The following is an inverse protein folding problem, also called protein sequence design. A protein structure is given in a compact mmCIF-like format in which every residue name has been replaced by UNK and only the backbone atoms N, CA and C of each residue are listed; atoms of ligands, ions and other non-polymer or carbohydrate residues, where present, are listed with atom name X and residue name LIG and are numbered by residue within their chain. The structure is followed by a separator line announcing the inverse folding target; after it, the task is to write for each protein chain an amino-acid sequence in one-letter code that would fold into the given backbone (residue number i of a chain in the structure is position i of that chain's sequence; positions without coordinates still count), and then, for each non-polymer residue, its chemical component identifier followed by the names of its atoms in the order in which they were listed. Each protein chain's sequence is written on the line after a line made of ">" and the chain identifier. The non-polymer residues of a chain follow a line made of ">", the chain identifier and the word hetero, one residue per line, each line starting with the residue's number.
data_IF_491936276415
#
_entry.id   IF_491936276415
#
_cell.length_a   1.000
_cell.length_b   1.000
_cell.length_c   1.000
_cell.angle_alpha   90.00
_cell.angle_beta   90.00
_cell.angle_gamma   90.00
#
_symmetry.space_group_name_H-M   'P 1'
#
loop_
_entity.id
_entity.type
_entity.pdbx_description
1 polymer ?
#
# COMPACT_ATOMS: atom_id res chain seq x y z
N UNK A 1 42.39 -0.92 -13.26
CA UNK A 1 41.35 -0.12 -14.13
C UNK A 1 40.29 -0.77 -12.66
N UNK A 2 39.23 -0.54 -12.29
CA UNK A 2 38.62 -1.13 -11.47
C UNK A 2 37.26 -1.86 -12.57
N UNK A 3 37.21 -3.25 -12.88
CA UNK A 3 36.54 -4.02 -13.38
C UNK A 3 34.87 -3.66 -13.67
N UNK A 4 34.22 -3.71 -14.02
CA UNK A 4 32.62 -3.57 -14.45
C UNK A 4 31.75 -3.34 -13.05
N UNK A 5 32.08 -3.97 -11.93
CA UNK A 5 31.23 -4.84 -10.73
C UNK A 5 32.69 -4.87 -10.24
N UNK A 6 32.08 -4.63 -8.54
CA UNK A 6 33.17 -5.35 -7.75
C UNK A 6 32.13 -6.22 -6.72
N UNK A 7 32.65 -7.37 -6.60
CA UNK A 7 32.33 -8.55 -5.86
C UNK A 7 31.46 -8.37 -4.44
N UNK A 8 30.50 -8.38 -3.83
CA UNK A 8 30.05 -7.81 -2.96
C UNK A 8 29.91 -9.16 -1.95
N UNK A 9 30.01 -10.37 -2.66
CA UNK A 9 29.45 -11.94 -2.24
C UNK A 9 27.89 -12.27 -2.10
N UNK A 10 27.63 -13.53 -1.92
CA UNK A 10 26.55 -14.04 -2.22
C UNK A 10 25.58 -13.48 -3.54
N UNK A 11 26.24 -13.55 -4.57
CA UNK A 11 25.87 -13.36 -6.11
C UNK A 11 25.19 -11.69 -6.20
N UNK A 12 25.51 -11.07 -5.22
CA UNK A 12 25.77 -9.60 -5.16
C UNK A 12 27.07 -9.00 -5.52
N UNK A 13 26.66 -7.60 -6.42
CA UNK A 13 27.91 -7.43 -6.43
C UNK A 13 27.48 -5.45 -6.73
N UNK A 14 28.47 -4.45 -6.93
CA UNK A 14 28.24 -3.09 -6.82
C UNK A 14 28.75 -2.44 -8.33
N UNK A 15 27.57 -2.17 -9.15
CA UNK A 15 28.19 -2.12 -10.14
C UNK A 15 29.05 -0.38 -10.54
N UNK A 16 29.71 -0.60 -10.96
CA UNK A 16 30.88 0.72 -11.13
C UNK A 16 30.87 0.77 -12.60
N UNK A 17 31.47 2.10 -12.68
CA UNK A 17 32.06 2.91 -13.67
C UNK A 17 30.64 3.10 -14.67
N UNK A 18 30.85 2.92 -15.99
CA UNK A 18 30.09 3.08 -17.40
C UNK A 18 28.90 2.09 -16.99
N UNK A 19 29.03 1.16 -16.43
CA UNK A 19 27.94 -0.17 -16.62
C UNK A 19 26.55 0.07 -16.23
N UNK A 20 25.90 1.11 -15.05
CA UNK A 20 25.01 1.35 -13.91
C UNK A 20 24.58 2.49 -15.11
N UNK A 21 24.93 3.83 -15.40
CA UNK A 21 24.28 4.32 -16.76
C UNK A 21 23.34 3.86 -18.23
N UNK A 22 24.43 2.65 -18.05
CA UNK A 22 24.27 1.79 -19.59
C UNK A 22 22.60 1.37 -19.21
N UNK A 23 22.26 0.97 -17.73
CA UNK A 23 21.21 0.22 -17.84
C UNK A 23 20.19 1.08 -17.29
N UNK A 24 19.19 1.21 -17.75
CA UNK A 24 18.10 2.30 -18.00
C UNK A 24 17.52 2.73 -16.51
N UNK A 25 18.54 3.44 -15.91
CA UNK A 25 17.99 4.23 -14.49
C UNK A 25 16.49 4.10 -14.15
N UNK A 26 16.00 3.61 -13.29
CA UNK A 26 14.26 3.87 -12.80
C UNK A 26 14.35 4.82 -12.14
N UNK A 27 13.77 6.17 -12.83
CA UNK A 27 13.07 7.27 -12.54
C UNK A 27 11.55 6.99 -12.00
N UNK A 28 11.73 7.28 -10.57
CA UNK A 28 10.54 7.54 -9.77
C UNK A 28 10.19 8.99 -9.53
N UNK A 29 8.93 9.04 -10.47
CA UNK A 29 8.42 10.24 -10.45
C UNK A 29 6.84 10.39 -9.56
N UNK A 30 6.65 9.15 -9.46
CA UNK A 30 5.44 9.37 -8.35
C UNK A 30 4.89 7.69 -7.65
N UNK A 31 4.09 7.66 -6.66
CA UNK A 31 4.39 6.39 -6.39
C UNK A 31 3.83 4.98 -6.48
N UNK A 32 3.41 5.27 -8.30
CA UNK A 32 2.97 4.50 -8.79
C UNK A 32 4.10 3.74 -9.63
N UNK A 33 4.94 4.99 -9.92
CA UNK A 33 6.20 4.25 -10.45
C UNK A 33 7.43 3.17 -9.03
N UNK A 34 7.27 4.08 -8.01
CA UNK A 34 8.22 2.92 -6.89
C UNK A 34 7.32 2.08 -6.88
N UNK A 35 5.56 1.68 -6.44
CA UNK A 35 4.99 0.14 -6.58
C UNK A 35 5.47 -0.72 -7.48
N UNK A 36 5.57 0.29 -9.31
CA UNK A 36 6.09 -1.02 -10.06
C UNK A 36 7.39 -1.76 -10.05
N UNK A 37 8.47 -0.87 -9.66
CA UNK A 37 9.27 -1.16 -8.93
C UNK A 37 9.90 -1.92 -7.96
N UNK A 38 8.85 -2.51 -7.13
CA UNK A 38 8.91 -3.27 -5.65
C UNK A 38 8.23 -4.27 -6.34
N UNK A 39 7.55 -4.57 -7.39
CA UNK A 39 6.55 -5.63 -8.09
C UNK A 39 7.56 -6.00 -8.92
N UNK A 40 8.39 -5.63 -9.63
CA UNK A 40 8.69 -5.91 -10.69
C UNK A 40 10.68 -6.24 -9.72
N UNK A 41 10.82 -6.13 -8.55
CA UNK A 41 11.87 -6.58 -7.94
C UNK A 41 11.57 -8.06 -7.44
N UNK A 42 10.37 -7.96 -6.72
CA UNK A 42 9.54 -9.11 -6.07
C UNK A 42 9.33 -10.43 -7.65
N UNK A 43 9.08 -9.76 -8.77
CA UNK A 43 8.99 -10.79 -9.65
C UNK A 43 10.31 -11.29 -10.21
N UNK A 44 11.45 -10.50 -10.14
CA UNK A 44 12.56 -10.93 -10.22
C UNK A 44 13.17 -11.38 -9.28
N UNK A 45 12.79 -11.61 -7.87
CA UNK A 45 13.06 -12.76 -7.36
C UNK A 45 12.40 -14.07 -7.25
N UNK A 46 11.56 -14.33 -8.32
CA UNK A 46 11.26 -15.21 -8.87
C UNK A 46 9.79 -15.83 -8.04
N UNK A 47 9.24 -14.69 -7.28
CA UNK A 47 7.66 -15.11 -6.78
C UNK A 47 7.33 -15.22 -7.70
N UNK A 48 6.61 -16.34 -6.94
CA UNK A 48 4.46 -16.80 -7.62
C UNK A 48 3.62 -16.16 -7.20
N UNK A 49 3.33 -15.38 -6.03
CA UNK A 49 2.47 -14.52 -5.03
C UNK A 49 3.50 -13.30 -4.57
N UNK A 50 1.99 -12.49 -5.19
CA UNK A 50 2.79 -10.76 -4.67
C UNK A 50 1.65 -9.92 -3.84
N UNK A 51 1.84 -9.60 -2.76
CA UNK A 51 0.59 -8.73 -2.04
C UNK A 51 0.67 -7.78 -1.70
N UNK A 52 -0.23 -6.86 -2.36
CA UNK A 52 0.12 -5.36 -1.93
C UNK A 52 -0.63 -4.79 -0.87
N UNK A 53 -0.36 -4.08 0.44
CA UNK A 53 -0.92 -3.36 1.05
C UNK A 53 -0.59 -1.96 1.26
N UNK A 54 -1.96 -1.34 0.91
CA UNK A 54 -1.96 0.03 1.00
C UNK A 54 -2.40 0.96 1.93
N UNK A 55 -1.87 1.66 2.54
CA UNK A 55 -2.80 3.39 3.41
C UNK A 55 -2.40 4.40 2.82
N UNK A 56 -3.53 4.91 2.94
CA UNK A 56 -3.15 6.61 2.92
C UNK A 56 -3.62 7.29 4.59
N UNK A 57 -2.25 7.90 5.25
CA UNK A 57 -2.67 8.53 6.27
C UNK A 57 -2.89 10.03 6.12
N UNK A 58 -3.36 10.57 6.98
CA UNK A 58 -3.36 11.96 7.26
C UNK A 58 -3.95 12.97 5.68
N UNK A 59 -4.57 11.89 4.51
CA UNK A 59 -4.47 12.19 3.38
C UNK A 59 -2.68 12.84 2.84
N UNK A 60 -1.52 12.26 3.40
CA UNK A 60 -0.54 12.84 2.39
C UNK A 60 0.64 11.55 2.85
N UNK A 61 0.42 10.79 3.80
CA UNK A 61 1.51 9.46 3.93
C UNK A 61 0.83 8.54 3.26
N UNK A 62 1.29 8.18 2.13
CA UNK A 62 0.97 6.83 1.32
C UNK A 62 2.22 5.41 1.88
N UNK A 63 1.30 5.07 2.48
CA UNK A 63 2.34 3.27 3.33
C UNK A 63 1.75 2.43 1.83
N UNK A 64 2.89 1.81 1.32
CA UNK A 64 3.02 0.34 0.58
C UNK A 64 3.83 -0.48 1.65
N UNK A 65 3.26 -1.42 1.23
CA UNK A 65 3.86 -2.73 1.69
C UNK A 65 3.66 -4.26 0.80
N UNK A 66 4.72 -3.93 0.14
CA UNK A 66 4.61 -4.98 -1.03
C UNK A 66 5.73 -6.97 -0.18
N UNK A 67 4.60 -8.19 -0.58
CA UNK A 67 5.05 -8.93 0.27
C UNK A 67 5.08 -10.22 -0.53
N UNK A 68 6.18 -11.05 -0.62
CA UNK A 68 6.65 -11.92 -1.95
C UNK A 68 6.66 -13.30 -1.51
N UNK A 69 6.79 -14.28 -2.09
CA UNK A 69 6.84 -15.46 -1.79
C UNK A 69 8.67 -15.68 -2.46
N UNK A 70 8.99 -14.90 -3.11
CA UNK A 70 10.34 -15.37 -3.95
C UNK A 70 11.46 -15.31 -2.99
N UNK A 71 13.20 -15.35 -3.36
CA UNK A 71 14.08 -15.80 -2.80
C UNK A 71 14.55 -15.34 -1.70
N UNK A 72 14.13 -13.80 -1.79
CA UNK A 72 14.45 -13.14 -0.69
C UNK A 72 16.04 -12.46 -0.87
N UNK A 73 16.44 -11.93 0.10
CA UNK A 73 17.70 -10.93 0.63
C UNK A 73 18.04 -11.43 1.59
N UNK A 74 19.37 -12.01 1.30
CA UNK A 74 20.68 -12.65 2.78
C UNK A 74 20.76 -11.30 3.95
N UNK A 75 20.39 -11.90 4.75
CA UNK A 75 20.44 -11.01 6.22
C UNK A 75 21.77 -9.94 5.79
N UNK A 76 22.57 -10.15 5.77
CA UNK A 76 23.94 -9.16 5.71
C UNK A 76 23.65 -8.30 4.56
N UNK A 77 22.91 -7.76 3.81
CA UNK A 77 22.55 -7.35 2.48
C UNK A 77 21.42 -6.35 2.85
N UNK A 78 20.68 -6.84 3.98
CA UNK A 78 19.28 -5.70 4.36
C UNK A 78 19.49 -4.34 4.20
N UNK A 79 20.17 -3.90 4.68
CA UNK A 79 20.25 -2.52 3.99
C UNK A 79 21.40 -2.38 2.91
N UNK A 80 22.14 -3.05 2.55
CA UNK A 80 23.06 -2.75 1.36
C UNK A 80 22.69 -3.06 0.20
N UNK A 81 21.18 -3.23 -0.02
CA UNK A 81 20.37 -3.29 -1.28
C UNK A 81 20.11 -1.74 -1.78
N UNK A 82 19.97 -1.00 -0.35
CA UNK A 82 19.44 0.42 -0.67
C UNK A 82 20.32 1.11 -1.58
N UNK A 83 22.13 0.48 -1.49
CA UNK A 83 22.78 1.27 -1.86
C UNK A 83 23.48 1.49 -3.21
N UNK A 84 23.31 2.48 -3.98
CA UNK A 84 23.58 2.56 -5.56
C UNK A 84 24.43 2.17 -5.76
N UNK A 85 23.83 0.92 -7.17
CA UNK A 85 24.52 0.44 -8.06
C UNK A 85 24.59 -1.44 -7.64
N UNK A 86 24.16 -1.59 -6.10
CA UNK A 86 24.03 -3.04 -5.10
C UNK A 86 23.05 -3.81 -6.52
N UNK A 87 23.48 -4.82 -6.92
CA UNK A 87 22.49 -5.77 -7.53
C UNK A 87 23.28 -7.02 -7.23
N UNK A 88 22.24 -8.08 -7.84
CA UNK A 88 22.09 -9.28 -8.04
C UNK A 88 21.82 -10.16 -9.00
N UNK A 89 22.17 -9.26 -10.31
CA UNK A 89 21.71 -8.92 -11.27
C UNK A 89 22.92 -8.40 -12.52
N UNK A 90 24.35 -8.32 -12.43
CA UNK A 90 25.21 -7.85 -12.44
C UNK A 90 25.86 -8.67 -14.03
N UNK A 91 25.77 -10.17 -13.80
CA UNK A 91 26.05 -10.87 -15.04
C UNK A 91 24.31 -11.08 -15.80
N UNK A 92 23.33 -10.95 -14.96
CA UNK A 92 22.26 -11.23 -15.95
C UNK A 92 21.23 -10.59 -15.59
N UNK A 93 21.26 -9.38 -16.44
CA UNK A 93 20.09 -8.07 -16.38
C UNK A 93 19.45 -8.29 -17.35
N UNK A 94 17.61 -8.18 -16.65
CA UNK A 94 16.46 -8.35 -17.37
C UNK A 94 16.17 -7.59 -18.44
N UNK A 95 15.40 -8.56 -19.18
CA UNK A 95 15.10 -7.39 -20.45
C UNK A 95 13.63 -7.24 -19.94
N UNK A 96 12.97 -6.50 -19.84
CA UNK A 96 11.66 -6.13 -19.94
C UNK A 96 10.46 -5.55 -20.80
N UNK A 97 11.22 -6.00 -22.10
CA UNK A 97 10.35 -5.40 -23.38
C UNK A 97 10.60 -3.25 -23.41
N UNK A 98 11.42 -3.39 -22.66
CA UNK A 98 12.24 -1.81 -23.08
C UNK A 98 13.48 -1.80 -23.61
N UNK A 99 13.85 -0.77 -24.18
CA UNK A 99 15.12 -1.01 -25.32
C UNK A 99 16.42 -1.09 -24.38
N UNK A 100 16.66 -0.81 -23.25
CA UNK A 100 17.84 -1.00 -22.28
C UNK A 100 17.22 -1.96 -21.05
N UNK A 101 18.10 -3.30 -21.31
CA UNK A 101 17.80 -4.10 -19.84
C UNK A 101 17.72 -3.52 -18.71
N UNK A 102 17.20 -3.93 -17.63
CA UNK A 102 17.14 -3.03 -16.08
C UNK A 102 17.89 -4.06 -15.24
N UNK A 103 18.32 -4.04 -13.94
CA UNK A 103 19.38 -4.89 -13.07
C UNK A 103 20.68 -3.63 -12.85
N UNK A 104 20.45 -2.05 -12.80
CA UNK A 104 21.57 -1.72 -12.62
C UNK A 104 21.84 -1.23 -10.82
N UNK A 105 21.07 -1.88 -10.19
CA UNK A 105 21.06 -1.54 -8.51
C UNK A 105 20.60 -0.15 -8.57
N UNK A 106 19.81 0.53 -8.55
CA UNK A 106 19.39 1.63 -8.86
C UNK A 106 18.06 1.73 -7.92
N UNK A 107 16.90 0.83 -8.34
CA UNK A 107 15.29 1.16 -8.26
C UNK A 107 15.59 1.22 -6.93
N UNK A 108 16.19 0.40 -5.74
CA UNK A 108 15.73 0.77 -4.15
C UNK A 108 16.32 1.75 -3.55
N UNK A 109 17.47 2.07 -4.01
CA UNK A 109 18.32 3.34 -3.72
C UNK A 109 17.59 4.84 -4.49
N UNK A 110 17.08 4.46 -4.93
CA UNK A 110 15.71 5.91 -6.02
C UNK A 110 14.90 6.01 -4.92
N UNK A 111 14.07 4.65 -4.33
CA UNK A 111 12.93 4.01 -3.38
C UNK A 111 13.33 5.02 -2.26
N UNK A 112 14.24 4.38 -1.57
CA UNK A 112 14.90 5.42 -0.36
C UNK A 112 14.95 6.74 -0.52
N UNK A 113 15.83 7.40 -1.45
CA UNK A 113 15.87 8.85 -2.03
C UNK A 113 14.61 9.45 -1.54
N UNK A 114 13.14 8.86 -2.33
CA UNK A 114 11.98 9.50 -2.62
C UNK A 114 10.77 9.11 -1.57
N UNK A 115 11.35 8.30 -0.44
CA UNK A 115 10.29 8.15 0.58
C UNK A 115 11.15 8.64 2.16
N UNK A 116 9.98 9.15 2.53
CA UNK A 116 9.79 9.40 3.89
C UNK A 116 10.21 8.52 4.67
N UNK A 117 10.31 7.09 4.75
CA UNK A 117 10.64 5.90 5.31
C UNK A 117 10.82 4.63 3.86
N UNK A 118 11.63 3.89 3.90
CA UNK A 118 12.10 2.65 3.47
C UNK A 118 12.46 1.18 3.92
N UNK A 119 12.26 0.32 4.04
CA UNK A 119 12.87 -0.64 4.86
C UNK A 119 12.12 -2.22 4.04
N UNK A 120 13.43 -3.15 4.42
CA UNK A 120 13.25 -4.14 4.33
C UNK A 120 13.11 -4.93 5.83
N UNK A 121 11.55 -5.13 6.03
CA UNK A 121 11.10 -5.50 7.20
C UNK A 121 11.52 -6.77 7.30
N UNK A 122 11.29 -8.13 6.67
CA UNK A 122 11.32 -9.58 6.42
C UNK A 122 12.44 -9.72 5.35
N UNK A 123 13.49 -10.14 5.44
CA UNK A 123 14.78 -10.70 4.46
C UNK A 123 14.07 -12.08 3.86
N UNK A 124 13.08 -12.54 4.51
CA UNK A 124 12.71 -13.91 3.83
C UNK A 124 11.49 -14.47 3.71
N UNK A 125 10.94 -15.38 3.68
CA UNK A 125 9.72 -15.91 3.40
C UNK A 125 8.60 -15.24 4.50
N UNK A 126 7.98 -15.01 4.25
CA UNK A 126 7.32 -13.61 2.95
C UNK A 126 8.44 -12.47 2.95
N UNK A 127 9.41 -12.29 1.88
CA UNK A 127 9.94 -11.20 1.93
C UNK A 127 9.27 -9.74 1.99
N UNK A 128 9.33 -8.67 2.82
CA UNK A 128 8.49 -7.68 3.29
C UNK A 128 9.40 -6.26 2.74
N UNK A 129 8.71 -5.41 1.90
CA UNK A 129 9.57 -4.76 1.47
C UNK A 129 8.43 -3.55 2.02
N UNK A 130 8.75 -2.59 2.88
CA UNK A 130 8.15 -1.46 2.96
C UNK A 130 8.45 -0.12 2.70
N UNK A 131 7.22 0.68 2.87
CA UNK A 131 7.57 2.40 1.88
C UNK A 131 6.79 3.11 2.60
N UNK A 132 6.65 4.42 3.37
CA UNK A 132 5.99 5.48 3.06
C UNK A 132 6.41 6.82 2.49
N UNK A 133 5.54 7.22 1.32
CA UNK A 133 6.27 8.43 0.45
C UNK A 133 5.04 9.66 1.06
N UNK A 134 5.76 10.82 1.21
CA UNK A 134 4.66 11.94 1.21
C UNK A 134 4.62 12.15 -0.20
N UNK A 135 2.98 12.57 -0.25
CA UNK A 135 2.32 12.80 -1.24
C UNK A 135 1.99 14.08 -1.79
N UNK A 136 2.72 15.28 -1.16
CA UNK A 136 3.42 16.70 -1.20
C UNK A 136 4.58 16.31 -2.14
N UNK A 137 5.49 16.07 -2.08
CA UNK A 137 6.77 15.45 -2.58
C UNK A 137 7.06 14.40 -3.66
N UNK A 138 6.14 13.75 -3.10
CA UNK A 138 6.62 12.71 -4.90
C UNK A 138 4.49 12.39 -4.63
N UNK A 139 4.25 12.81 -6.46
CA UNK A 139 2.61 12.63 -5.95
C UNK A 139 1.97 11.25 -6.68
N UNK A 140 0.53 10.80 -6.23
CA UNK A 140 0.13 9.81 -6.97
C UNK A 140 -0.74 10.18 -8.37
N UNK A 141 -0.58 9.38 -8.95
CA UNK A 141 -1.49 9.67 -10.48
C UNK A 141 -2.75 9.89 -10.39
N UNK A 142 -3.22 10.38 -10.87
CA UNK A 142 -4.82 10.29 -10.57
C UNK A 142 -5.32 9.49 -11.57
N UNK A 143 -6.48 8.87 -11.55
CA UNK A 143 -7.53 8.33 -12.40
C UNK A 143 -8.23 9.29 -13.62
N UNK A 144 -7.78 9.22 -14.99
CA UNK A 144 -8.59 10.17 -15.26
C UNK A 144 -9.64 9.17 -16.20
N UNK A 145 -10.59 8.41 -15.52
CA UNK A 145 -11.42 7.70 -15.73
C UNK A 145 -12.58 8.13 -15.79
N UNK A 146 -13.63 8.89 -16.72
CA UNK A 146 -14.75 9.28 -16.51
C UNK A 146 -15.57 8.45 -16.18
N UNK A 147 -15.49 7.12 -15.89
CA UNK A 147 -16.54 6.24 -15.40
C UNK A 147 -16.28 5.98 -14.06
N UNK A 148 -14.84 5.84 -13.65
CA UNK A 148 -14.48 5.52 -11.84
C UNK A 148 -13.10 6.34 -11.79
N UNK A 149 -13.72 7.52 -11.49
CA UNK A 149 -12.65 8.35 -10.85
C UNK A 149 -12.19 7.82 -9.42
N UNK A 150 -10.98 7.63 -9.31
CA UNK A 150 -9.86 6.85 -7.79
C UNK A 150 -9.15 8.42 -7.54
N UNK A 151 -8.75 8.72 -6.36
CA UNK A 151 -7.93 9.09 -5.94
C UNK A 151 -6.07 8.72 -6.07
N UNK A 152 -5.98 7.32 -6.92
CA UNK A 152 -4.88 6.48 -6.51
C UNK A 152 -4.67 6.07 -7.86
N UNK A 153 -3.68 5.82 -8.84
CA UNK A 153 -3.88 5.12 -9.49
C UNK A 153 -2.70 3.33 -9.26
N UNK A 154 -2.74 3.34 -7.67
CA UNK A 154 -2.00 2.19 -7.51
C UNK A 154 -2.95 0.99 -8.07
N UNK A 155 -3.65 0.43 -7.99
CA UNK A 155 -4.86 -0.49 -7.96
C UNK A 155 -4.34 -0.60 -10.06
N UNK A 156 -4.74 0.41 -10.46
CA UNK A 156 -4.52 -0.24 -12.24
C UNK A 156 -3.18 -0.29 -12.44
N UNK A 157 -2.21 0.40 -11.52
CA UNK A 157 -0.67 0.11 -11.76
C UNK A 157 -0.52 -1.25 -11.74
N UNK A 158 -1.31 -1.57 -10.33
CA UNK A 158 -0.90 -3.53 -9.99
C UNK A 158 -2.13 -4.30 -11.06
N UNK A 159 -2.89 -4.11 -11.28
CA UNK A 159 -3.27 -4.70 -12.77
C UNK A 159 -2.96 -4.50 -14.00
N UNK A 160 -2.25 -3.80 -14.25
CA UNK A 160 -1.37 -3.27 -15.58
C UNK A 160 -0.04 -3.84 -15.50
N UNK A 161 0.31 -4.48 -14.51
CA UNK A 161 1.55 -5.35 -14.01
C UNK A 161 0.78 -7.01 -13.76
N UNK A 162 0.03 -7.17 -13.13
CA UNK A 162 -0.53 -8.40 -13.61
C UNK A 162 -0.96 -9.05 -14.78
N UNK A 163 -1.29 -7.99 -15.38
CA UNK A 163 -1.61 -8.61 -17.24
C UNK A 163 -0.71 -8.73 -18.16
N UNK A 164 0.44 -8.40 -17.47
CA UNK A 164 1.81 -8.26 -18.06
C UNK A 164 2.17 -9.44 -17.79
N UNK A 165 2.39 -9.98 -16.67
CA UNK A 165 3.08 -11.58 -16.02
C UNK A 165 1.80 -11.92 -15.59
N UNK A 166 0.87 -13.05 -16.38
CA UNK A 166 0.22 -14.08 -15.87
C UNK A 166 -0.12 -15.01 -15.23
N UNK A 167 1.54 -15.23 -15.19
CA UNK A 167 1.58 -16.82 -13.99
C UNK A 167 1.89 -16.19 -12.43
N UNK A 168 1.95 -15.16 -12.56
CA UNK A 168 1.83 -14.26 -11.27
C UNK A 168 0.67 -14.19 -10.60
N UNK A 169 0.60 -14.55 -8.96
CA UNK A 169 -0.63 -14.19 -8.30
C UNK A 169 -0.88 -12.92 -7.46
N UNK A 170 -1.50 -11.96 -8.13
CA UNK A 170 -0.96 -10.65 -7.75
C UNK A 170 -2.33 -10.57 -6.41
N UNK A 171 -2.00 -9.72 -5.23
CA UNK A 171 -2.88 -9.38 -4.42
C UNK A 171 -2.94 -7.75 -3.89
N UNK A 172 -4.81 -7.28 -3.97
CA UNK A 172 -4.06 -5.98 -3.72
C UNK A 172 -5.20 -5.26 -2.90
N UNK A 173 -4.60 -4.86 -1.61
CA UNK A 173 -5.96 -4.05 -0.63
C UNK A 173 -5.27 -3.47 0.41
N UNK A 174 -6.40 -3.31 2.04
CA UNK A 174 -5.89 -2.79 3.02
C UNK A 174 -5.08 -3.69 3.93
N UNK A 175 -4.27 -3.57 4.71
CA UNK A 175 -3.22 -4.20 5.60
C UNK A 175 -4.35 -5.63 6.18
N UNK A 176 -5.60 -5.18 6.60
CA UNK A 176 -6.59 -6.05 7.08
C UNK A 176 -6.97 -7.00 6.41
N UNK A 177 -7.11 -6.41 4.99
CA UNK A 177 -7.43 -7.40 3.60
C UNK A 177 -6.03 -8.29 3.36
N UNK A 178 -5.07 -8.06 3.28
CA UNK A 178 -3.89 -8.65 3.25
C UNK A 178 -3.36 -9.58 4.07
N UNK A 179 -3.83 -9.14 5.15
CA UNK A 179 -3.34 -10.03 6.46
C UNK A 179 -4.29 -11.09 6.21
N UNK A 180 -5.77 -11.19 6.10
CA UNK A 180 -6.52 -12.03 5.74
C UNK A 180 -6.34 -13.34 5.00
N UNK A 181 -6.09 -12.50 3.72
CA UNK A 181 -5.17 -13.33 2.63
C UNK A 181 -3.98 -14.24 3.09
N UNK A 182 -2.99 -13.70 3.39
CA UNK A 182 -2.14 -14.13 4.23
C UNK A 182 -1.86 -15.56 5.13
N UNK A 183 -3.30 -15.33 6.07
CA UNK A 183 -4.34 -16.48 6.49
C UNK A 183 -4.68 -17.65 6.03
N UNK A 184 -5.21 -16.74 5.21
CA UNK A 184 -6.26 -17.67 4.43
C UNK A 184 -5.59 -18.74 3.37
N UNK A 185 -4.47 -18.34 2.89
CA UNK A 185 -3.34 -19.23 2.04
C UNK A 185 -2.13 -19.52 2.51
N UNK A 186 -2.42 -19.84 4.06
CA UNK A 186 -1.66 -19.73 5.30
C UNK A 186 -0.22 -20.04 4.36
N UNK A 187 0.54 -18.45 4.29
CA UNK A 187 1.63 -18.21 4.11
C UNK A 187 1.83 -17.40 5.45
N UNK A 188 1.37 -17.41 6.32
CA UNK A 188 1.23 -17.14 7.91
C UNK A 188 0.18 -17.89 8.45
N UNK A 189 0.89 -18.80 9.99
CA UNK A 189 0.47 -19.80 10.32
C UNK A 189 -0.54 -18.87 10.92
N UNK A 190 -2.12 -19.82 11.54
CA UNK A 190 -3.32 -19.75 12.45
C UNK A 190 -2.29 -19.29 13.91
N UNK A 191 -2.50 -18.55 14.63
CA UNK A 191 -2.37 -18.68 15.91
C UNK A 191 -3.49 -17.08 17.15
N UNK A 192 -2.70 -17.63 18.46
CA UNK A 192 -3.68 -16.34 18.96
C UNK A 192 -3.06 -14.95 18.48
N UNK A 193 -4.69 -13.82 18.68
CA UNK A 193 -4.38 -12.51 18.24
C UNK A 193 -3.12 -11.52 18.25
N UNK A 194 -3.09 -12.07 19.71
CA UNK A 194 -1.39 -10.96 19.89
C UNK A 194 -0.15 -11.51 18.79
N UNK A 195 -0.21 -12.69 18.95
CA UNK A 195 0.95 -13.78 18.35
C UNK A 195 0.72 -12.71 16.89
N UNK A 196 -0.31 -13.07 15.82
CA UNK A 196 -1.16 -12.67 14.88
C UNK A 196 -0.64 -11.41 14.41
N UNK A 197 -1.03 -10.40 16.12
CA UNK A 197 -0.63 -8.84 15.57
C UNK A 197 0.68 -8.54 15.90
N UNK A 198 1.36 -9.60 16.47
CA UNK A 198 3.18 -9.39 16.28
C UNK A 198 3.22 -9.20 15.18
N UNK A 199 3.35 -10.37 14.61
CA UNK A 199 3.67 -10.42 13.10
C UNK A 199 2.80 -9.52 11.84
N UNK A 200 1.65 -9.43 11.72
CA UNK A 200 1.39 -8.70 11.04
C UNK A 200 2.47 -7.07 11.25
N UNK A 201 2.92 -6.75 12.27
CA UNK A 201 3.52 -5.50 12.73
C UNK A 201 4.87 -5.26 12.20
N UNK A 202 5.52 -7.35 12.00
CA UNK A 202 7.13 -7.66 11.77
C UNK A 202 6.72 -6.85 10.48
N UNK A 203 5.73 -7.30 9.48
CA UNK A 203 5.44 -7.63 7.92
C UNK A 203 5.05 -6.15 7.21
N UNK A 204 5.30 -5.00 8.16
CA UNK A 204 4.63 -3.81 8.37
C UNK A 204 2.97 -3.44 7.24
N UNK A 205 2.59 -4.73 8.08
CA UNK A 205 0.56 -4.52 8.15
C UNK A 205 0.32 -3.19 9.32
N UNK A 206 0.04 -2.32 9.04
CA UNK A 206 -0.47 -1.30 10.38
C UNK A 206 -1.96 -1.28 10.69
N UNK A 207 -1.90 -2.82 10.97
CA UNK A 207 -3.62 -3.05 12.01
C UNK A 207 -3.84 -2.91 13.50
N UNK A 208 -4.97 -2.97 14.16
CA UNK A 208 -4.52 -3.00 15.53
C UNK A 208 -4.93 -4.25 15.63
N UNK A 209 -5.23 -4.91 17.12
CA UNK A 209 -5.71 -5.77 17.77
C UNK A 209 -6.75 -5.97 17.49
N UNK A 210 -7.69 -5.36 17.40
CA UNK A 210 -9.22 -5.53 16.92
C UNK A 210 -9.40 -5.70 15.78
N UNK A 211 -8.67 -4.78 14.82
CA UNK A 211 -8.66 -5.45 13.32
C UNK A 211 -7.67 -7.37 13.16
N UNK A 212 -7.38 -7.19 14.05
CA UNK A 212 -6.50 -9.21 14.27
C UNK A 212 -7.70 -9.73 14.35
N UNK A 213 -8.52 -9.61 15.48
CA UNK A 213 -9.36 -10.59 16.14
C UNK A 213 -10.98 -11.11 15.15
N UNK A 214 -10.77 -9.31 14.20
CA UNK A 214 -12.04 -9.38 13.30
C UNK A 214 -11.37 -10.40 11.93
N UNK A 215 -10.19 -10.01 11.84
CA UNK A 215 -9.74 -11.15 10.18
C UNK A 215 -9.87 -12.06 10.70
N UNK A 216 -9.69 -12.76 12.23
CA UNK A 216 -9.63 -14.05 12.69
C UNK A 216 -11.08 -14.63 12.93
N UNK A 217 -12.23 -13.93 12.82
CA UNK A 217 -13.42 -14.46 13.27
C UNK A 217 -14.22 -14.15 11.95
N UNK A 218 -13.16 -13.56 10.82
CA UNK A 218 -13.69 -14.46 9.08
C UNK A 218 -14.19 -12.80 8.90
N UNK A 219 -14.65 -11.89 9.82
CA UNK A 219 -14.97 -10.71 9.66
C UNK A 219 -14.47 -9.35 8.85
N UNK A 220 -13.37 -9.76 8.08
CA UNK A 220 -13.03 -9.26 7.20
C UNK A 220 -12.25 -10.34 5.51
N UNK A 221 -13.01 -9.39 4.63
CA UNK A 221 -12.63 -10.61 3.46
C UNK A 221 -11.05 -10.32 3.28
N UNK A 222 -10.97 -11.77 2.87
CA UNK A 222 -9.61 -11.89 1.98
C UNK A 222 -9.53 -10.29 0.75
N UNK A 223 -8.27 -10.25 0.36
CA UNK A 223 -8.35 -9.32 -1.29
C UNK A 223 -7.84 -10.92 -1.80
N UNK A 224 -9.01 -10.52 -3.11
CA UNK A 224 -9.53 -11.24 -4.12
C UNK A 224 -8.03 -11.10 -4.89
N UNK A 225 -7.46 -11.94 -5.79
CA UNK A 225 -6.50 -11.64 -6.94
C UNK A 225 -7.08 -11.64 -7.72
N UNK A 226 -6.12 -10.23 -8.17
CA UNK A 226 -6.27 -9.73 -9.59
C UNK A 226 -6.69 -10.36 -10.99
N UNK A 227 -7.96 -10.47 -11.19
CA UNK A 227 -7.65 -10.87 -12.45
C UNK A 227 -6.88 -10.34 -14.05
N UNK A 228 -6.60 -10.89 -14.52
CA UNK A 228 -5.69 -10.72 -15.89
C UNK A 228 -6.72 -9.95 -16.90
N UNK A 229 -8.50 -10.04 -17.32
CA UNK A 229 -8.98 -9.43 -18.46
C UNK A 229 -8.74 -8.09 -18.40
N UNK A 230 -8.22 -7.58 -19.26
CA UNK A 230 -8.24 -6.46 -20.08
C UNK A 230 -9.40 -6.13 -21.60
N UNK A 231 -9.96 -5.55 -21.39
CA UNK A 231 -11.18 -4.65 -22.27
C UNK A 231 -11.63 -4.17 -21.66
N UNK A 232 -11.82 -2.38 -21.73
CA UNK A 232 -13.22 -2.11 -21.60
C UNK A 232 -14.08 -2.58 -22.98
N UNK A 233 -14.84 -3.23 -22.53
CA UNK A 233 -16.57 -3.29 -23.76
C UNK A 233 -17.40 -2.47 -22.80
N UNK A 234 -18.01 -1.48 -23.41
CA UNK A 234 -18.99 -0.90 -22.76
C UNK A 234 -19.97 -1.78 -23.72
N UNK A 235 -21.61 -1.65 -23.22
CA UNK A 235 -22.81 -2.99 -23.57
C UNK A 235 -22.76 -3.80 -22.97
N UNK A 236 -23.47 -4.17 -22.21
CA UNK A 236 -24.84 -3.59 -21.48
C UNK A 236 -25.67 -4.70 -23.04
N UNK A 237 -26.63 -5.74 -22.31
CA UNK A 237 -27.30 -5.06 -21.64
C UNK A 237 -27.95 -7.19 -21.87
N UNK A 238 -29.11 -7.68 -21.06
CA UNK A 238 -29.99 -7.35 -19.75
C UNK A 238 -30.41 -8.46 -19.21
N UNK A 239 -30.33 -8.82 -18.40
CA UNK A 239 -31.57 -9.33 -17.53
C UNK A 239 -32.91 -8.58 -16.84
N UNK A 240 -33.16 -7.33 -17.61
CA UNK A 240 -34.46 -6.78 -16.82
C UNK A 240 -35.51 -7.41 -16.77
N UNK A 241 -35.97 -7.40 -15.49
CA UNK A 241 -37.20 -7.47 -15.00
C UNK A 241 -37.45 -6.07 -13.99
N UNK A 242 -37.25 -5.08 -14.37
CA UNK A 242 -38.00 -3.56 -13.86
C UNK A 242 -39.52 -4.12 -13.50
N UNK A 243 -39.56 -3.53 -12.29
CA UNK A 243 -40.68 -3.40 -11.61
C UNK A 243 -40.53 -2.34 -10.81
N UNK A 244 -41.13 -1.26 -11.57
CA UNK A 244 -41.07 -0.01 -10.71
C UNK A 244 -42.35 -0.09 -9.63
N UNK A 245 -42.20 0.32 -8.41
CA UNK A 245 -43.43 1.12 -7.86
C UNK A 245 -42.64 1.13 -6.51
N UNK A 246 -42.86 2.90 -6.10
CA UNK A 246 -43.08 3.56 -5.15
C UNK A 246 -43.02 2.81 -3.69
N UNK A 247 -42.27 2.28 -2.69
CA UNK A 247 -43.24 2.50 -1.40
C UNK A 247 -41.34 2.62 -0.44
N UNK A 248 -41.57 2.88 0.63
CA UNK A 248 -42.08 3.05 1.49
C UNK A 248 -41.83 2.30 2.89
N UNK A 249 -40.84 2.24 3.98
CA UNK A 249 -40.21 1.06 4.86
C UNK A 249 -39.84 0.05 4.58
N UNK A 250 -38.58 -0.62 5.60
CA UNK A 250 -38.62 -0.74 7.26
C UNK A 250 -37.06 -1.61 7.06
N UNK A 251 -36.62 -0.63 7.25
CA UNK A 251 -35.05 -1.21 8.19
C UNK A 251 -34.90 -0.70 8.95
N UNK A 252 -34.47 -1.37 10.31
CA UNK A 252 -34.04 -0.49 12.04
C UNK A 252 -32.84 0.40 11.39
N UNK A 253 -33.50 1.79 11.49
CA UNK A 253 -32.76 3.29 11.46
C UNK A 253 -32.59 3.27 12.98
N UNK A 254 -30.90 3.05 13.02
CA UNK A 254 -30.40 2.85 14.43
C UNK A 254 -30.62 4.31 14.80
N UNK A 255 -31.44 5.18 15.58
CA UNK A 255 -31.18 6.57 16.16
C UNK A 255 -29.98 6.60 16.99
N UNK A 256 -29.27 7.26 17.08
CA UNK A 256 -28.55 8.16 18.01
C UNK A 256 -29.29 8.80 18.68
N UNK A 257 -29.62 9.07 19.58
CA UNK A 257 -30.38 9.53 20.68
C UNK A 257 -29.23 10.84 21.08
N UNK A 258 -29.88 12.34 21.60
CA UNK A 258 -28.70 13.68 21.65
C UNK A 258 -27.75 13.47 22.83
N UNK A 259 -27.76 12.48 23.78
CA UNK A 259 -27.54 12.18 24.91
C UNK A 259 -26.48 11.10 23.85
N UNK A 260 -27.01 9.88 23.39
CA UNK A 260 -25.25 9.59 23.03
C UNK A 260 -24.27 10.10 22.17
N UNK A 261 -25.12 11.02 21.30
CA UNK A 261 -24.19 12.17 20.36
C UNK A 261 -23.28 12.87 21.01
N UNK A 262 -24.17 13.54 22.23
CA UNK A 262 -23.01 14.42 23.69
C UNK A 262 -22.07 13.79 23.50
N UNK A 263 -22.46 12.50 24.09
CA UNK A 263 -21.07 10.97 24.93
C UNK A 263 -20.28 11.09 24.04
N UNK A 264 -20.71 11.05 22.22
CA UNK A 264 -19.32 10.79 20.66
C UNK A 264 -18.93 12.06 20.97
N UNK A 265 -19.26 13.21 21.13
CA UNK A 265 -18.71 14.50 21.00
C UNK A 265 -17.96 14.86 21.57
N UNK A 266 -18.14 14.37 23.09
CA UNK A 266 -17.48 14.07 24.01
C UNK A 266 -16.19 13.10 24.26
N UNK A 267 -16.21 12.68 23.54
CA UNK A 267 -14.94 11.57 23.32
C UNK A 267 -13.75 11.99 22.34
N UNK A 268 -14.86 12.48 21.14
CA UNK A 268 -13.99 13.16 19.86
C UNK A 268 -13.29 14.34 20.26
N UNK A 269 -14.11 14.88 21.48
CA UNK A 269 -13.27 16.39 21.31
C UNK A 269 -11.88 16.18 22.59
N UNK A 270 -12.41 15.42 23.28
CA UNK A 270 -11.12 14.97 24.12
C UNK A 270 -9.86 14.02 23.85
N UNK A 271 -9.93 13.21 22.72
CA UNK A 271 -9.06 13.01 22.10
C UNK A 271 -8.51 13.99 21.17
N UNK A 272 -9.14 14.88 20.29
CA UNK A 272 -8.38 16.01 19.75
C UNK A 272 -7.65 17.21 20.71
N UNK A 273 -8.24 17.15 21.83
CA UNK A 273 -7.44 18.09 23.09
C UNK A 273 -6.06 17.21 23.13
N UNK A 274 -6.12 15.90 23.54
CA UNK A 274 -5.14 15.30 23.82
C UNK A 274 -3.73 15.16 22.51
N UNK A 275 -4.42 15.56 21.22
CA UNK A 275 -3.32 15.76 20.19
C UNK A 275 -2.96 17.14 20.36
N UNK A 276 -3.37 18.39 20.61
CA UNK A 276 -3.30 19.52 20.15
C UNK A 276 -3.75 20.19 19.27
N UNK A 277 -5.71 19.56 19.07
CA UNK A 277 -6.39 19.74 18.07
C UNK A 277 -7.55 20.15 18.83
N UNK A 278 -8.11 21.36 18.01
CA UNK A 278 -9.80 21.74 18.13
C UNK A 278 -10.24 20.82 17.44
N UNK A 279 -11.79 19.48 18.23
CA UNK A 279 -12.66 19.42 16.66
C UNK A 279 -14.05 20.45 16.71
N UNK A 280 -14.02 20.63 15.50
CA UNK A 280 -15.22 21.41 14.98
C UNK A 280 -16.93 20.41 15.07
N UNK A 281 -17.54 20.50 14.91
CA UNK A 281 -18.89 20.50 14.41
C UNK A 281 -19.29 18.82 14.45
N UNK A 282 -19.81 18.38 15.41
CA UNK A 282 -19.80 16.57 14.68
C UNK A 282 -21.56 16.80 13.98
N UNK A 283 -21.39 16.24 13.12
CA UNK A 283 -22.47 15.96 12.02
C UNK A 283 -22.80 14.09 11.79
N UNK A 284 -24.43 13.99 12.23
CA UNK A 284 -24.40 12.62 12.72
C UNK A 284 -25.82 12.16 11.48
N UNK A 285 -25.22 11.65 10.40
CA UNK A 285 -26.35 11.02 9.44
C UNK A 285 -26.92 9.20 9.62
N UNK A 286 -28.19 9.16 10.11
CA UNK A 286 -28.60 8.03 9.99
C UNK A 286 -28.81 7.32 8.83
N UNK A 287 -29.19 6.21 8.28
CA UNK A 287 -29.38 5.63 7.20
C UNK A 287 -29.99 4.41 7.72
N UNK A 288 -30.84 3.66 7.21
CA UNK A 288 -31.32 2.04 7.29
C UNK A 288 -29.95 1.70 7.23
N UNK A 289 -29.74 0.86 8.80
CA UNK A 289 -28.90 -0.08 8.22
C UNK A 289 -27.22 0.58 8.50
N UNK A 290 -27.14 2.05 8.09
CA UNK A 290 -26.09 2.72 8.34
C UNK A 290 -25.46 3.84 9.45
N UNK A 291 -24.88 4.21 10.39
CA UNK A 291 -24.63 5.92 11.16
C UNK A 291 -23.29 6.11 10.47
N UNK A 292 -23.03 7.49 9.96
CA UNK A 292 -21.99 7.86 9.28
C UNK A 292 -21.79 9.44 10.06
N UNK A 293 -20.63 9.34 11.38
CA UNK A 293 -20.32 9.96 11.89
C UNK A 293 -18.87 11.22 11.19
N UNK A 294 -19.48 12.68 11.19
CA UNK A 294 -18.08 13.12 10.59
C UNK A 294 -17.60 14.49 11.53
N UNK A 295 -16.87 14.50 12.01
CA UNK A 295 -16.22 15.42 12.56
C UNK A 295 -14.99 16.57 11.85
N UNK A 296 -14.64 17.22 12.21
CA UNK A 296 -13.72 18.13 11.42
C UNK A 296 -12.34 18.59 12.68
N UNK A 297 -11.48 18.81 12.54
CA UNK A 297 -10.17 18.66 13.68
C UNK A 297 -9.37 19.67 12.86
N UNK A 298 -8.92 20.18 13.57
CA UNK A 298 -8.34 21.71 12.89
C UNK A 298 -6.95 21.85 14.32
N UNK A 299 -6.01 22.24 13.80
CA UNK A 299 -5.04 23.01 14.68
C UNK A 299 -5.25 24.41 15.06
N UNK A 300 -5.51 24.73 16.85
CA UNK A 300 -5.85 26.06 16.81
C UNK A 300 -4.50 27.30 16.31
N UNK A 301 -4.76 27.98 15.39
CA UNK A 301 -3.90 29.07 15.06
C UNK A 301 -3.66 29.96 16.23
N UNK A 302 -2.53 29.11 16.63
CA UNK A 302 -1.55 30.22 17.80
C UNK A 302 -2.01 31.91 16.83
N UNK A 303 -2.65 32.69 18.14
CA UNK A 303 -2.77 34.01 17.93
C UNK A 303 -1.49 34.24 18.31
N UNK A 304 -0.62 34.63 17.41
CA UNK A 304 0.61 35.44 17.41
C UNK A 304 0.01 36.99 17.50
N UNK A 305 0.24 36.97 19.52
CA UNK A 305 -0.17 38.41 19.95
C UNK A 305 0.70 39.28 19.53
N UNK A 306 0.30 39.90 18.78
CA UNK A 306 1.19 41.28 18.18
C UNK A 306 1.84 42.15 18.86
N UNK A 307 2.91 41.79 19.55
CA UNK A 307 3.51 42.77 20.48
C UNK A 307 5.13 42.67 19.75
N UNK A 308 5.46 44.03 18.82
CA UNK A 308 6.76 44.52 18.78
C UNK A 308 6.91 45.64 17.56
N UNK A 309 7.04 46.62 18.01
CA UNK A 309 7.05 47.45 17.35
C UNK A 309 7.54 47.90 15.79
#
# INVERSE_FOLDING_TARGET
>A
MEGPYRDLGSGFARLSGAEGPRRAPSRISCVEDALLQMLRNARDADASRIFVATTLRSRRYRTLTVLDDGHGVPEPYTELIFEPGVTSRHLSPVADGERNPHGAGLSLYHIRQNAADARLLHPSSPTAFYAVFDTTHLPERSLQSPSRPSRSNLLATTRSFAARNPTLSLYYGSPAAILATLLHNRIIQRAGSAEIHSTARRLGLGVSLRTVQRVLRGAVRPAGRISHEGSERGGGEAGLSGGSSSAGGEGPVLYVGEEDRERIADILSRAAQASYLKSGELRLESRPGEVVIRVSVHEPEEEYDAYYY
#
